data_IF_291988125138
#
_entry.id   IF_291988125138
#
_cell.length_a   1.000
_cell.length_b   1.000
_cell.length_c   1.000
_cell.angle_alpha   90.00
_cell.angle_beta   90.00
_cell.angle_gamma   90.00
#
_symmetry.space_group_name_H-M   'P 1'
#
loop_
_entity.id
_entity.type
_entity.pdbx_description
1 polymer ?
#
# COMPACT_ATOMS: atom_id res chain seq x y z
N UNK A 1 3.75 11.37 -14.47
CA UNK A 1 5.41 11.30 -14.26
C UNK A 1 5.87 10.27 -14.82
N UNK A 2 7.45 10.31 -15.11
CA UNK A 2 8.11 9.46 -15.81
C UNK A 2 9.66 9.28 -15.37
N UNK A 3 10.12 8.31 -14.78
CA UNK A 3 11.54 8.19 -14.32
C UNK A 3 12.14 6.71 -14.84
N UNK A 4 13.19 7.02 -15.75
CA UNK A 4 13.74 6.04 -16.21
C UNK A 4 12.76 5.54 -17.52
N UNK A 5 12.09 4.36 -17.61
CA UNK A 5 11.75 3.92 -18.36
C UNK A 5 9.87 3.64 -18.17
N UNK A 6 10.01 4.22 -17.05
CA UNK A 6 8.45 4.19 -16.50
C UNK A 6 7.84 5.10 -16.46
N UNK A 7 6.64 4.95 -16.99
CA UNK A 7 5.57 6.13 -16.91
C UNK A 7 4.70 5.71 -15.45
N UNK A 8 4.77 6.98 -14.22
CA UNK A 8 3.68 6.29 -13.28
C UNK A 8 2.42 6.71 -13.23
N UNK A 9 1.45 5.62 -13.08
CA UNK A 9 -0.14 5.95 -12.56
C UNK A 9 -0.75 5.85 -11.42
N UNK A 10 -1.10 7.08 -10.60
CA UNK A 10 -1.94 6.14 -9.70
C UNK A 10 -3.03 5.98 -9.74
N UNK A 11 -3.37 4.83 -9.24
CA UNK A 11 -4.40 3.90 -8.71
C UNK A 11 -5.34 3.72 -8.09
N UNK A 12 -7.00 4.34 -7.43
CA UNK A 12 -6.99 4.64 -7.10
C UNK A 12 -7.89 3.42 -6.84
N UNK A 13 -8.34 2.33 -5.56
CA UNK A 13 -9.02 0.98 -5.70
C UNK A 13 -9.91 1.12 -4.37
N UNK A 14 -10.36 2.53 -3.74
CA UNK A 14 -11.49 2.89 -2.68
C UNK A 14 -11.21 3.52 -2.18
N UNK A 15 -12.54 4.03 -1.12
CA UNK A 15 -11.90 4.72 0.25
C UNK A 15 -12.33 4.07 1.16
N UNK A 16 -11.96 4.58 2.40
CA UNK A 16 -12.16 3.81 4.02
C UNK A 16 -11.77 4.87 4.86
N UNK A 17 -12.46 4.27 6.01
CA UNK A 17 -11.91 4.86 7.32
C UNK A 17 -11.27 4.56 8.19
N UNK A 18 -10.02 5.00 8.92
CA UNK A 18 -9.48 4.31 9.90
C UNK A 18 -10.09 5.43 11.28
N UNK A 19 -9.65 4.71 12.74
CA UNK A 19 -9.51 5.39 13.64
C UNK A 19 -8.69 6.38 13.65
N UNK A 20 -8.44 8.01 14.01
CA UNK A 20 -7.81 9.18 13.58
C UNK A 20 -6.72 8.94 15.07
N UNK A 21 -7.17 8.07 16.46
CA UNK A 21 -6.07 7.99 17.97
C UNK A 21 -5.83 6.55 17.24
N UNK A 22 -5.50 6.13 16.30
CA UNK A 22 -5.15 4.42 16.18
C UNK A 22 -4.04 5.05 14.81
N UNK A 23 -4.46 5.72 13.97
CA UNK A 23 -3.29 6.52 13.24
C UNK A 23 -2.40 7.07 13.77
N UNK A 24 -2.78 8.15 14.12
CA UNK A 24 -1.61 9.30 14.90
C UNK A 24 -0.69 8.42 16.41
N UNK A 25 -1.68 7.46 16.76
CA UNK A 25 -0.75 7.13 17.72
C UNK A 25 -0.97 7.99 19.37
N UNK A 26 0.67 8.42 20.14
CA UNK A 26 0.60 9.27 20.86
C UNK A 26 0.22 11.00 20.53
N UNK A 27 -0.07 10.73 19.46
CA UNK A 27 0.00 12.59 19.13
C UNK A 27 -1.74 13.14 19.33
N UNK A 28 -1.84 14.25 20.21
CA UNK A 28 -2.52 14.86 20.54
C UNK A 28 -3.59 14.89 19.32
N UNK A 29 -4.97 14.65 19.67
CA UNK A 29 -5.96 15.15 18.69
C UNK A 29 -5.78 16.13 18.00
N UNK A 30 -5.78 16.97 19.00
CA UNK A 30 -6.16 18.88 18.34
C UNK A 30 -4.62 18.98 17.08
N UNK A 31 -3.17 18.20 17.69
CA UNK A 31 -2.76 18.42 16.22
C UNK A 31 -2.68 18.07 15.06
N UNK A 32 -3.29 16.67 15.21
CA UNK A 32 -3.01 16.06 13.74
C UNK A 32 -4.70 15.96 12.99
N UNK A 33 -5.79 16.42 13.52
CA UNK A 33 -7.11 17.26 12.91
C UNK A 33 -6.85 17.73 11.85
N UNK A 34 -5.85 18.68 12.05
CA UNK A 34 -5.35 20.38 11.28
C UNK A 34 -5.40 19.50 9.94
N UNK A 35 -4.78 18.57 10.04
CA UNK A 35 -4.14 17.41 8.41
C UNK A 35 -5.20 16.86 8.03
N UNK A 36 -5.46 15.88 8.93
CA UNK A 36 -6.70 14.64 8.96
C UNK A 36 -8.11 14.97 9.74
N UNK A 37 -9.01 15.56 9.11
CA UNK A 37 -10.34 15.81 10.05
C UNK A 37 -11.20 14.46 10.41
N UNK A 38 -10.99 14.19 11.79
CA UNK A 38 -12.26 13.53 11.95
C UNK A 38 -13.46 13.09 11.82
N UNK A 39 -14.23 12.03 11.67
CA UNK A 39 -15.74 12.08 11.73
C UNK A 39 -16.22 12.53 13.15
N UNK A 40 -17.41 12.21 13.68
CA UNK A 40 -18.13 11.86 14.76
C UNK A 40 -17.90 10.99 15.66
N UNK A 41 -17.42 9.36 15.11
CA UNK A 41 -16.85 8.60 15.33
C UNK A 41 -15.23 8.42 15.33
N UNK A 42 -14.50 9.65 15.18
CA UNK A 42 -12.93 9.78 15.40
C UNK A 42 -12.31 9.21 14.52
N UNK A 43 -12.91 8.80 12.77
CA UNK A 43 -12.63 8.23 12.30
C UNK A 43 -12.10 9.50 10.75
N UNK A 44 -11.18 9.11 10.69
CA UNK A 44 -10.38 10.03 9.47
C UNK A 44 -10.80 9.64 8.05
N UNK A 45 -10.53 10.15 6.76
CA UNK A 45 -10.86 10.01 5.52
C UNK A 45 -9.58 9.33 4.68
N UNK A 46 -9.45 7.74 4.35
CA UNK A 46 -8.51 7.08 3.72
C UNK A 46 -9.00 6.76 2.10
N UNK A 47 -7.85 6.82 1.82
CA UNK A 47 -8.04 6.15 0.04
C UNK A 47 -6.28 5.14 -0.19
N UNK A 48 -7.27 3.97 -0.40
CA UNK A 48 -6.09 2.94 -1.22
C UNK A 48 -5.71 2.85 -2.73
N UNK A 49 -4.40 3.57 -2.65
CA UNK A 49 -3.69 4.06 -3.48
C UNK A 49 -2.81 3.15 -3.72
N UNK A 50 -3.14 2.50 -5.43
CA UNK A 50 -1.82 1.41 -5.68
C UNK A 50 -0.96 2.18 -6.76
N UNK A 51 0.24 2.18 -7.02
CA UNK A 51 0.84 2.74 -7.96
C UNK A 51 1.61 2.03 -9.35
N UNK A 52 1.10 2.81 -10.30
CA UNK A 52 0.85 1.37 -11.54
C UNK A 52 2.44 1.78 -12.29
N UNK A 53 3.29 0.92 -12.81
CA UNK A 53 4.67 1.53 -13.69
C UNK A 53 4.39 0.96 -14.94
N UNK A 54 4.35 1.93 -16.00
CA UNK A 54 4.12 1.41 -17.19
C UNK A 54 5.40 1.39 -17.97
N UNK A 55 5.90 0.39 -18.36
CA UNK A 55 7.02 0.37 -19.94
C UNK A 55 6.80 -0.24 -20.68
N UNK A 56 7.34 -0.26 -21.84
CA UNK A 56 7.25 -1.09 -23.02
C UNK A 56 7.17 -2.55 -22.79
N UNK A 57 7.40 -3.13 -21.59
CA UNK A 57 7.35 -4.84 -21.92
C UNK A 57 6.75 -4.63 -20.25
N UNK A 58 6.93 -3.86 -19.40
CA UNK A 58 6.41 -4.28 -17.90
C UNK A 58 5.13 -3.27 -17.35
N UNK A 59 4.36 -3.76 -16.81
CA UNK A 59 2.99 -3.47 -16.56
C UNK A 59 3.04 -3.55 -14.83
N UNK A 60 3.88 -3.37 -13.85
CA UNK A 60 4.19 -3.29 -12.60
C UNK A 60 2.76 -2.47 -11.65
N UNK A 61 2.16 -3.45 -11.02
CA UNK A 61 1.67 -2.45 -9.87
C UNK A 61 2.03 -2.82 -8.52
N UNK A 62 2.21 -1.86 -7.69
CA UNK A 62 2.44 -1.49 -6.71
C UNK A 62 1.28 -1.49 -5.58
N UNK A 63 0.86 -2.51 -4.41
CA UNK A 63 -0.34 -2.67 -4.02
C UNK A 63 -1.10 -2.72 -4.64
N UNK A 64 -2.64 -3.17 -3.87
CA UNK A 64 -3.39 -3.45 -4.91
C UNK A 64 -4.83 -3.20 -4.18
N UNK A 65 -5.06 -2.21 -2.83
CA UNK A 65 -6.12 -2.41 -2.13
C UNK A 65 -6.90 -3.34 -1.30
N UNK A 66 -7.90 -3.31 -0.77
CA UNK A 66 -8.75 -3.81 0.17
C UNK A 66 -9.22 -5.11 -0.57
N UNK A 67 -9.93 -4.69 -2.06
CA UNK A 67 -10.33 -5.74 -3.06
C UNK A 67 -11.73 -5.52 -2.02
N UNK A 68 -12.61 -7.15 -2.92
CA UNK A 68 -14.08 -6.80 -2.47
C UNK A 68 -14.41 -7.98 -1.34
N UNK A 69 -13.71 -8.58 -0.84
CA UNK A 69 -14.17 -9.69 -0.05
C UNK A 69 -13.86 -9.90 1.08
N UNK A 70 -14.09 -8.84 1.68
CA UNK A 70 -14.67 -8.30 3.57
C UNK A 70 -15.98 -8.50 3.36
N UNK A 71 -16.42 -9.08 4.95
CA UNK A 71 -17.59 -9.43 5.37
C UNK A 71 -18.26 -7.94 5.50
N UNK A 72 -19.70 -7.79 5.46
CA UNK A 72 -20.57 -6.53 5.83
C UNK A 72 -20.18 -5.98 7.37
N UNK A 73 -20.05 -6.89 7.84
CA UNK A 73 -19.24 -6.65 9.40
C UNK A 73 -18.41 -5.91 9.54
N UNK A 74 -16.96 -5.94 8.46
CA UNK A 74 -15.63 -5.11 8.43
C UNK A 74 -16.10 -3.99 7.74
N UNK A 75 -16.52 -4.54 6.64
CA UNK A 75 -17.00 -3.07 5.88
C UNK A 75 -17.30 -1.72 6.30
N UNK A 76 -18.63 -2.12 7.61
CA UNK A 76 -18.99 -1.31 8.38
C UNK A 76 -18.13 -0.80 9.34
N UNK A 77 -17.18 -1.42 10.18
CA UNK A 77 -16.05 -1.03 10.88
C UNK A 77 -15.32 0.01 10.50
N UNK A 78 -14.66 -0.26 8.58
CA UNK A 78 -13.87 0.82 7.74
C UNK A 78 -14.59 1.49 6.99
N UNK A 79 -15.89 2.01 7.34
CA UNK A 79 -16.76 2.22 6.17
C UNK A 79 -16.09 2.10 4.50
N UNK A 80 -16.00 1.18 3.94
CA UNK A 80 -15.82 0.87 3.24
C UNK A 80 -16.57 1.46 1.83
N UNK A 81 -15.97 2.54 0.82
CA UNK A 81 -17.17 3.15 -0.54
C UNK A 81 -15.88 2.89 -1.67
N UNK A 82 -16.84 2.33 -2.96
CA UNK A 82 -16.24 1.96 -3.75
C UNK A 82 -17.38 3.13 -5.19
N UNK A 83 -18.14 4.01 -4.03
CA UNK A 83 -18.64 4.86 -5.32
C UNK A 83 -18.11 5.65 -6.19
N UNK A 84 -16.87 5.94 -5.63
CA UNK A 84 -16.03 7.13 -6.55
C UNK A 84 -14.78 6.63 -7.05
N UNK A 85 -13.78 5.72 -6.44
CA UNK A 85 -13.18 5.22 -6.77
C UNK A 85 -13.57 3.45 -6.72
N UNK A 86 -12.77 2.87 -7.85
CA UNK A 86 -12.07 1.03 -7.50
C UNK A 86 -11.17 0.64 -9.20
N UNK A 87 -10.43 0.09 -8.25
CA UNK A 87 -9.69 -0.45 -9.48
C UNK A 87 -10.10 -0.65 -10.33
N UNK A 88 -10.86 -0.82 -11.29
CA UNK A 88 -11.89 -0.82 -12.68
C UNK A 88 -11.80 0.47 -13.04
N UNK A 89 -12.20 1.18 -12.23
CA UNK A 89 -12.55 2.58 -12.85
C UNK A 89 -10.88 3.37 -13.15
N UNK A 90 -9.94 3.32 -12.60
CA UNK A 90 -8.92 3.53 -12.25
C UNK A 90 -8.07 3.47 -13.19
N UNK A 91 -8.28 1.90 -13.72
CA UNK A 91 -7.65 1.11 -15.19
C UNK A 91 -8.14 1.17 -16.00
N UNK A 92 -9.27 1.41 -16.69
CA UNK A 92 -9.99 2.10 -17.42
C UNK A 92 -9.89 3.47 -18.04
N UNK A 93 -9.30 4.10 -17.03
CA UNK A 93 -9.30 5.42 -17.31
C UNK A 93 -7.47 5.83 -17.96
N UNK A 94 -6.83 4.44 -17.39
CA UNK A 94 -5.50 4.27 -18.40
C UNK A 94 -5.60 3.33 -19.15
N UNK A 95 -6.63 3.44 -19.85
CA UNK A 95 -6.76 2.03 -21.25
C UNK A 95 -5.88 0.49 -20.89
N UNK A 96 -5.42 0.29 -19.25
CA UNK A 96 -5.29 -0.84 -18.74
C UNK A 96 -6.34 -2.09 -18.50
N UNK A 97 -6.05 -3.26 -18.70
CA UNK A 97 -6.92 -4.55 -18.34
C UNK A 97 -6.08 -5.05 -17.18
N UNK A 98 -6.90 -6.08 -16.28
CA UNK A 98 -6.04 -6.46 -14.91
C UNK A 98 -5.29 -7.89 -15.69
N UNK A 99 -5.44 -8.64 -16.84
CA UNK A 99 -4.77 -9.25 -17.70
C UNK A 99 -3.05 -8.61 -18.23
N UNK A 100 -3.34 -7.16 -18.16
CA UNK A 100 -2.35 -6.89 -18.72
C UNK A 100 -1.04 -6.41 -17.60
N UNK A 101 -1.38 -6.66 -16.41
CA UNK A 101 -0.62 -6.45 -15.60
C UNK A 101 1.03 -8.01 -15.14
N UNK A 102 2.01 -7.54 -15.44
CA UNK A 102 2.75 -8.60 -15.49
C UNK A 102 3.63 -9.08 -14.00
N UNK A 103 3.67 -8.19 -13.15
CA UNK A 103 3.83 -8.03 -12.31
C UNK A 103 3.40 -7.24 -10.64
N UNK A 104 3.04 -7.86 -9.36
CA UNK A 104 2.70 -7.23 -8.51
C UNK A 104 3.70 -7.11 -7.71
N UNK A 105 3.59 -6.21 -6.98
CA UNK A 105 5.11 -6.01 -5.77
C UNK A 105 3.95 -5.26 -4.54
N UNK A 106 3.83 -6.37 -3.61
CA UNK A 106 3.11 -6.37 -2.19
C UNK A 106 4.21 -5.78 -1.24
N UNK A 107 3.72 -4.51 -0.53
CA UNK A 107 4.91 -3.87 0.51
C UNK A 107 4.53 -4.81 1.74
N UNK A 108 3.38 -5.07 1.92
CA UNK A 108 2.70 -5.95 2.70
C UNK A 108 1.36 -6.63 3.01
N UNK A 109 1.20 -7.98 3.56
CA UNK A 109 0.17 -8.48 3.62
C UNK A 109 -1.16 -8.29 4.07
N UNK A 110 -1.05 -6.95 4.71
CA UNK A 110 -2.25 -6.45 5.51
C UNK A 110 -3.40 -6.04 4.57
N UNK A 111 -4.77 -6.13 5.16
CA UNK A 111 -5.83 -6.57 3.83
C UNK A 111 -6.26 -5.22 3.15
N UNK A 112 -5.62 -4.02 3.77
CA UNK A 112 -5.78 -2.46 2.72
C UNK A 112 -4.41 -2.64 1.30
N UNK A 113 -3.81 -3.22 1.72
CA UNK A 113 -2.55 -3.16 0.97
C UNK A 113 -2.65 -4.41 -0.21
N UNK A 114 -2.95 -5.92 0.39
CA UNK A 114 -3.23 -6.92 -0.69
C UNK A 114 -4.25 -7.87 -0.70
N UNK A 115 -5.44 -7.11 -0.65
CA UNK A 115 -6.92 -7.41 -0.09
C UNK A 115 -7.39 -7.56 -1.61
N UNK A 116 -6.87 -6.61 -2.55
CA UNK A 116 -7.00 -6.49 -4.10
C UNK A 116 -6.65 -7.60 -4.98
N UNK A 117 -5.36 -8.79 -4.39
CA UNK A 117 -4.85 -9.56 -4.89
C UNK A 117 -5.45 -10.62 -5.35
N UNK A 118 -6.67 -10.86 -4.60
CA UNK A 118 -7.67 -12.18 -5.27
C UNK A 118 -8.92 -11.35 -5.19
N UNK A 119 -10.00 -12.03 -6.18
CA UNK A 119 -11.48 -12.04 -5.52
C UNK A 119 -12.68 -13.64 -5.70
N UNK A 120 -13.68 -13.35 -5.54
CA UNK A 120 -14.91 -14.34 -5.43
C UNK A 120 -15.25 -14.54 -6.66
N UNK A 121 -15.60 -15.33 -7.56
CA UNK A 121 -15.71 -15.21 -8.86
C UNK A 121 -17.77 -15.43 -8.08
N UNK A 122 -18.62 -15.18 -9.55
CA UNK A 122 -19.83 -15.37 -9.67
C UNK A 122 -20.41 -17.39 -8.80
N UNK A 123 -19.33 -18.23 -8.74
CA UNK A 123 -19.47 -19.37 -7.61
C UNK A 123 -19.07 -19.66 -6.31
N UNK A 124 -18.62 -18.10 -6.22
CA UNK A 124 -17.83 -18.25 -4.93
C UNK A 124 -16.30 -18.41 -4.67
N UNK A 125 -15.97 -19.13 -5.83
CA UNK A 125 -14.45 -19.60 -5.65
C UNK A 125 -13.03 -18.31 -5.80
N UNK A 126 -12.65 -18.30 -4.94
CA UNK A 126 -11.11 -17.58 -5.36
C UNK A 126 -10.25 -17.81 -6.45
N UNK A 127 -10.29 -16.81 -6.90
CA UNK A 127 -9.43 -16.02 -8.20
C UNK A 127 -8.53 -15.15 -8.07
N UNK A 128 -7.22 -15.50 -8.78
CA UNK A 128 -6.47 -14.13 -8.71
C UNK A 128 -6.95 -13.17 -9.57
N UNK A 129 -6.97 -11.62 -9.29
CA UNK A 129 -7.33 -10.46 -9.79
C UNK A 129 -6.04 -10.33 -10.99
N UNK A 130 -5.32 -10.39 -11.15
CA UNK A 130 -4.09 -10.22 -12.19
C UNK A 130 -3.19 -11.80 -12.36
N UNK A 131 -4.18 -12.46 -13.09
CA UNK A 131 -4.01 -13.65 -13.82
C UNK A 131 -2.71 -14.10 -14.59
N UNK A 132 -2.07 -13.12 -14.71
CA UNK A 132 -0.72 -13.16 -16.17
C UNK A 132 0.81 -12.48 -15.14
N UNK A 133 0.71 -11.87 -13.81
CA UNK A 133 0.90 -11.09 -12.96
C UNK A 133 2.13 -12.09 -12.02
N UNK A 134 3.48 -11.81 -12.43
CA UNK A 134 4.25 -12.34 -10.85
C UNK A 134 4.09 -11.80 -9.66
N UNK A 135 3.77 -12.63 -8.10
CA UNK A 135 3.35 -11.44 -6.75
C UNK A 135 4.97 -11.56 -6.38
N UNK A 136 5.14 -9.82 -6.17
CA UNK A 136 6.73 -10.21 -5.30
C UNK A 136 6.23 -9.43 -4.05
N UNK A 137 7.11 -10.71 -2.76
CA UNK A 137 6.70 -10.42 -1.37
C UNK A 137 7.92 -10.52 -0.76
N UNK A 138 8.57 -10.11 0.59
CA UNK A 138 9.59 -10.28 1.25
C UNK A 138 8.79 -11.69 1.81
N UNK A 139 9.73 -12.66 1.84
CA UNK A 139 9.42 -14.27 2.11
C UNK A 139 9.45 -14.19 3.74
N UNK A 140 10.38 -13.35 4.63
CA UNK A 140 9.94 -13.63 6.16
C UNK A 140 8.62 -12.32 6.28
N UNK A 141 7.82 -11.49 5.59
CA UNK A 141 6.87 -10.78 5.80
C UNK A 141 5.04 -11.97 5.24
N UNK A 142 5.39 -12.97 4.47
CA UNK A 142 4.54 -13.80 3.71
C UNK A 142 4.70 -14.81 5.34
N UNK A 143 5.93 -15.66 5.77
CA UNK A 143 5.83 -16.57 6.97
C UNK A 143 5.56 -15.77 8.11
N UNK A 144 5.44 -14.12 8.01
CA UNK A 144 5.17 -13.08 9.90
C UNK A 144 3.25 -13.51 9.38
N UNK A 145 2.99 -13.22 7.96
CA UNK A 145 1.79 -13.36 7.77
C UNK A 145 0.81 -14.79 8.39
N UNK A 146 1.34 -16.07 8.07
CA UNK A 146 0.93 -17.03 8.41
C UNK A 146 1.10 -17.51 9.70
N UNK A 147 1.96 -16.88 10.57
CA UNK A 147 1.69 -16.68 12.43
C UNK A 147 2.00 -15.25 13.03
N UNK A 148 0.72 -14.37 11.99
CA UNK A 148 1.09 -13.01 12.84
C UNK A 148 0.83 -12.95 14.65
N UNK A 149 1.33 -12.20 15.05
CA UNK A 149 0.95 -11.47 16.40
C UNK A 149 -0.32 -11.58 17.32
N UNK A 150 -0.61 -11.29 18.02
CA UNK A 150 -2.07 -11.07 18.33
C UNK A 150 -2.84 -9.99 18.43
N UNK A 151 -1.44 -8.73 18.00
CA UNK A 151 -1.66 -7.39 17.96
C UNK A 151 -1.81 -7.02 16.56
N UNK A 152 -1.44 -7.72 15.97
CA UNK A 152 -1.45 -7.61 13.86
C UNK A 152 -2.50 -8.43 13.14
N UNK A 153 -2.77 -9.41 14.01
CA UNK A 153 -3.79 -10.73 13.38
C UNK A 153 -5.00 -10.25 12.87
N UNK A 154 -5.38 -9.42 12.89
CA UNK A 154 -6.86 -8.86 12.46
C UNK A 154 -6.79 -8.10 10.99
N UNK A 155 -5.06 -7.50 10.75
CA UNK A 155 -5.02 -6.96 9.21
C UNK A 155 -4.89 -7.98 8.29
N UNK A 156 -4.08 -9.44 8.71
CA UNK A 156 -3.74 -10.51 7.79
C UNK A 156 -5.29 -11.45 7.56
N UNK A 157 -5.78 -11.33 6.25
CA UNK A 157 -6.68 -12.31 5.71
C UNK A 157 -6.11 -13.55 4.79
N UNK A 158 -6.16 -14.67 5.10
CA UNK A 158 -4.94 -15.92 4.17
C UNK A 158 -5.51 -15.87 3.18
N UNK A 159 -7.13 -15.28 2.69
CA UNK A 159 -7.65 -15.48 1.41
C UNK A 159 -7.16 -14.58 0.37
N UNK A 160 -6.37 -13.77 0.76
CA UNK A 160 -5.92 -12.47 -0.03
C UNK A 160 -4.12 -13.13 -0.56
N UNK A 161 -3.61 -13.68 0.21
CA UNK A 161 -2.13 -13.90 -0.44
C UNK A 161 -2.21 -15.55 -0.35
N UNK A 162 -2.91 -16.72 0.72
CA UNK A 162 -2.31 -18.06 0.27
C UNK A 162 -2.98 -18.33 -1.24
N UNK A 163 -3.72 -17.97 -1.77
CA UNK A 163 -3.77 -18.53 -2.85
C UNK A 163 -3.05 -18.17 -4.08
N UNK A 164 -1.69 -17.30 -3.88
CA UNK A 164 -1.13 -16.67 -4.83
C UNK A 164 0.20 -17.54 -4.36
N UNK A 165 0.38 -18.42 -3.32
CA UNK A 165 1.34 -19.68 -3.20
C UNK A 165 0.64 -21.12 -3.82
N UNK A 166 -0.59 -21.55 -3.58
CA UNK A 166 -1.25 -22.50 -4.10
C UNK A 166 -1.20 -22.58 -6.03
N UNK A 167 -1.56 -21.33 -6.33
CA UNK A 167 -1.20 -20.90 -7.72
C UNK A 167 0.40 -21.18 -8.57
N UNK A 168 1.24 -20.71 -7.32
CA UNK A 168 2.42 -20.98 -7.68
C UNK A 168 3.07 -19.38 -8.60
N UNK A 169 2.42 -18.33 -8.08
CA UNK A 169 2.95 -16.89 -8.60
C UNK A 169 3.54 -16.31 -7.85
N UNK A 170 4.02 -16.60 -6.23
CA UNK A 170 4.80 -16.15 -5.47
C UNK A 170 6.10 -15.81 -6.27
N UNK A 171 6.78 -14.89 -6.11
CA UNK A 171 8.27 -14.76 -6.31
C UNK A 171 8.66 -13.75 -4.84
N UNK A 172 9.58 -14.96 -3.88
CA UNK A 172 10.15 -14.09 -2.71
C UNK A 172 11.23 -13.67 -2.77
N UNK A 173 11.24 -12.15 -2.11
CA UNK A 173 12.37 -11.60 -2.03
C UNK A 173 13.06 -11.55 -0.26
N UNK A 174 14.20 -11.23 -0.56
CA UNK A 174 14.81 -11.52 1.03
C UNK A 174 15.99 -10.64 1.16
N UNK A 175 15.63 -9.30 2.38
CA UNK A 175 16.19 -8.24 2.38
C UNK A 175 15.96 -7.23 1.08
N UNK A 176 17.26 -5.53 0.93
CA UNK A 176 17.23 -5.67 -0.41
C UNK A 176 17.32 -6.29 -1.33
N UNK A 177 16.51 -5.80 -2.66
CA UNK A 177 15.87 -6.34 -3.61
C UNK A 177 16.40 -5.55 -5.15
N UNK A 178 17.44 -5.31 -5.95
CA UNK A 178 17.22 -4.81 -7.02
C UNK A 178 16.37 -5.63 -7.78
N UNK A 179 15.22 -4.72 -8.40
CA UNK A 179 14.37 -5.40 -9.32
C UNK A 179 14.79 -5.26 -10.52
N UNK A 180 14.90 -4.26 -11.00
CA UNK A 180 15.63 -3.99 -12.38
C UNK A 180 16.64 -2.33 -11.88
N UNK A 181 17.05 -2.13 -13.54
CA UNK A 181 17.89 -1.09 -13.15
C UNK A 181 17.26 0.23 -12.71
N UNK A 182 15.87 0.16 -12.31
CA UNK A 182 15.45 1.55 -11.71
C UNK A 182 14.54 1.44 -10.73
N UNK A 183 14.51 -0.26 -10.12
CA UNK A 183 13.37 -0.57 -9.06
C UNK A 183 13.89 -1.20 -8.18
N UNK A 184 14.36 -0.59 -7.22
CA UNK A 184 14.75 -1.57 -5.78
C UNK A 184 13.82 -1.30 -4.44
N UNK A 185 13.41 -2.74 -4.02
CA UNK A 185 12.21 -2.99 -3.29
C UNK A 185 13.47 -3.01 -1.84
N UNK A 186 13.03 -2.34 -0.40
CA UNK A 186 13.85 -2.14 0.34
C UNK A 186 13.14 -2.34 1.62
N UNK A 187 13.47 -3.27 2.41
CA UNK A 187 12.80 -3.51 3.66
C UNK A 187 13.27 -2.74 4.73
N UNK A 188 11.71 -2.46 5.46
CA UNK A 188 11.54 -1.94 6.88
C UNK A 188 10.53 -2.98 7.81
N UNK A 189 10.82 -2.24 9.10
CA UNK A 189 10.06 -3.92 9.90
C UNK A 189 9.89 -2.26 10.78
N UNK A 190 9.43 -1.77 10.96
CA UNK A 190 8.49 -0.69 12.16
C UNK A 190 7.02 -0.79 11.98
N UNK A 191 6.51 -0.93 10.78
CA UNK A 191 4.94 -1.54 10.76
C UNK A 191 4.19 -2.90 10.98
N UNK A 192 5.28 -3.32 10.21
CA UNK A 192 5.12 -5.15 10.54
C UNK A 192 6.65 -5.34 10.13
N UNK A 193 6.40 -7.09 10.52
CA UNK A 193 8.13 -7.73 9.92
C UNK A 193 7.96 -7.56 8.64
N UNK A 194 9.33 -6.97 7.87
CA UNK A 194 9.81 -7.34 6.78
C UNK A 194 8.60 -6.76 5.97
N UNK A 195 8.06 -5.60 5.98
CA UNK A 195 7.52 -4.74 5.25
C UNK A 195 8.51 -4.29 3.95
N UNK A 196 8.04 -3.95 2.43
CA UNK A 196 8.76 -3.54 1.71
C UNK A 196 8.52 -2.23 1.14
N UNK A 197 9.86 -1.00 1.34
CA UNK A 197 9.27 0.09 0.53
C UNK A 197 9.67 -0.25 -1.11
N UNK A 198 9.25 0.89 -2.01
CA UNK A 198 9.72 0.77 -3.20
C UNK A 198 9.94 2.16 -3.99
N UNK A 199 11.67 1.74 -3.93
CA UNK A 199 12.37 3.07 -4.73
C UNK A 199 12.47 3.14 -5.85
N UNK A 200 11.89 4.09 -6.80
CA UNK A 200 12.22 4.28 -8.61
C UNK A 200 12.76 5.05 -8.34
N UNK A 201 13.84 5.07 -9.30
CA UNK A 201 14.98 5.89 -9.15
C UNK A 201 15.64 5.97 -10.98
N UNK A 202 16.15 6.76 -11.51
CA UNK A 202 16.37 7.11 -12.79
C UNK A 202 18.24 7.78 -12.64
N UNK A 203 18.65 7.66 -10.96
CA UNK A 203 20.03 8.70 -10.65
C UNK A 203 19.80 10.08 -11.00
N UNK A 204 18.46 10.58 -11.50
CA UNK A 204 18.15 12.18 -11.14
C UNK A 204 17.28 12.54 -10.14
N UNK A 205 15.96 11.11 -10.81
CA UNK A 205 14.64 11.83 -10.06
C UNK A 205 14.96 10.40 -9.24
N UNK A 206 13.93 10.65 -8.04
CA UNK A 206 13.63 9.36 -7.20
C UNK A 206 12.69 9.71 -6.36
N UNK A 207 11.41 8.29 -6.90
CA UNK A 207 10.29 8.14 -6.16
C UNK A 207 10.62 7.40 -5.26
N UNK A 208 10.01 7.28 -4.08
CA UNK A 208 9.78 6.47 -3.01
C UNK A 208 8.46 6.30 -2.31
N UNK A 209 7.55 5.13 -2.99
CA UNK A 209 6.18 4.21 -2.13
C UNK A 209 6.90 3.69 -0.74
N UNK A 210 6.21 4.52 0.05
CA UNK A 210 6.49 4.04 1.31
C UNK A 210 5.75 3.20 2.44
N UNK A 211 4.59 2.97 1.46
CA UNK A 211 3.97 2.20 2.03
C UNK A 211 3.53 2.44 3.57
N UNK A 212 3.03 1.45 4.31
CA UNK A 212 2.87 2.22 6.01
C UNK A 212 3.72 2.70 6.86
N UNK A 213 5.19 3.06 6.07
CA UNK A 213 5.80 3.58 6.75
C UNK A 213 5.68 5.27 7.20
N UNK A 214 5.10 6.04 5.92
CA UNK A 214 4.52 7.29 6.36
C UNK A 214 3.18 7.03 5.57
N UNK A 215 2.26 6.73 5.88
CA UNK A 215 1.01 6.71 5.44
C UNK A 215 -0.18 7.63 4.55
N UNK A 216 0.29 8.92 5.24
CA UNK A 216 -0.43 9.89 5.16
C UNK A 216 1.20 11.23 5.24
N UNK A 217 0.58 12.13 4.10
CA UNK A 217 1.27 13.08 4.81
C UNK A 217 1.21 14.14 6.10
N UNK A 218 0.34 13.53 6.88
CA UNK A 218 0.69 14.09 7.89
C UNK A 218 1.72 13.27 8.71
N UNK A 219 1.31 12.12 8.45
CA UNK A 219 2.74 11.38 9.24
C UNK A 219 4.30 11.60 8.58
N UNK A 220 4.77 12.51 7.41
CA UNK A 220 5.65 12.79 6.91
C UNK A 220 6.79 13.13 8.02
N UNK A 221 6.48 14.24 9.26
CA UNK A 221 6.98 14.56 10.45
C UNK A 221 7.07 13.42 11.68
N UNK A 222 9.00 13.09 11.48
CA UNK A 222 9.38 11.56 11.96
C UNK A 222 8.41 11.38 13.08
N UNK A 223 8.27 12.15 14.62
CA UNK A 223 7.39 11.39 15.70
C UNK A 223 6.02 11.02 15.49
N UNK A 224 5.20 11.43 13.91
CA UNK A 224 3.59 11.10 14.23
C UNK A 224 3.97 9.36 13.08
N UNK A 225 3.99 8.90 13.99
CA UNK A 225 3.87 7.14 13.90
C UNK A 225 2.77 6.62 14.76
N UNK A 226 2.05 6.07 13.67
CA UNK A 226 0.84 4.94 14.17
C UNK A 226 1.23 4.04 15.27
N UNK A 227 -0.47 4.61 15.78
CA UNK A 227 -0.85 3.02 17.13
C UNK A 227 -0.40 1.60 16.14
N UNK A 228 -0.36 1.65 14.84
CA UNK A 228 -0.70 0.32 14.54
C UNK A 228 0.80 -0.48 14.26
N UNK A 229 1.69 0.39 14.17
CA UNK A 229 3.25 0.26 14.24
C UNK A 229 3.34 -1.35 14.96
N UNK A 230 4.22 -2.04 14.85
CA UNK A 230 4.70 -3.17 15.64
C UNK A 230 5.50 -2.69 16.50
N UNK A 231 6.61 -2.09 16.12
CA UNK A 231 7.78 -1.51 16.41
C UNK A 231 8.14 -0.06 16.36
N UNK A 232 7.21 0.66 16.55
CA UNK A 232 7.67 2.19 17.09
C UNK A 232 8.87 2.94 17.13
N UNK A 233 9.69 2.64 17.62
CA UNK A 233 10.87 2.98 17.85
C UNK A 233 11.94 2.47 16.51
N UNK A 234 11.72 1.41 15.64
CA UNK A 234 12.09 1.18 14.50
C UNK A 234 11.24 2.20 13.36
N UNK A 235 10.29 2.05 13.51
CA UNK A 235 9.42 3.17 12.19
C UNK A 235 10.52 4.56 12.45
N UNK A 236 9.97 5.21 14.02
CA UNK A 236 11.22 6.45 13.93
C UNK A 236 12.41 6.64 13.29
N UNK A 237 12.99 6.00 13.84
CA UNK A 237 14.67 5.47 13.16
C UNK A 237 14.57 5.62 11.57
N UNK A 238 13.72 4.25 10.86
CA UNK A 238 13.77 3.68 9.27
C UNK A 238 13.16 5.53 8.83
N UNK A 239 12.10 5.86 9.51
CA UNK A 239 11.64 7.44 8.83
C UNK A 239 12.71 8.56 9.03
N UNK A 240 13.54 8.68 9.74
CA UNK A 240 14.72 9.28 9.98
C UNK A 240 15.64 8.86 8.58
N UNK A 241 16.00 7.71 8.58
CA UNK A 241 17.15 7.65 7.41
C UNK A 241 16.87 7.90 6.06
N UNK A 242 15.09 7.54 6.14
CA UNK A 242 14.46 8.02 4.57
C UNK A 242 14.25 9.58 4.77
N UNK A 243 14.06 10.29 5.77
CA UNK A 243 13.85 11.58 5.42
C UNK A 243 14.50 12.38 4.46
N UNK A 244 16.46 11.97 4.57
CA UNK A 244 17.43 12.17 3.54
C UNK A 244 17.33 12.41 2.29
N UNK A 245 16.10 11.46 1.30
CA UNK A 245 15.96 11.15 0.42
C UNK A 245 14.51 11.49 -0.44
N UNK A 246 13.90 12.25 0.85
CA UNK A 246 12.42 12.79 0.07
C UNK A 246 11.74 14.15 -0.32
N UNK A 247 11.83 13.86 -1.84
CA UNK A 247 10.49 14.18 -1.86
C UNK A 247 9.26 13.17 -2.34
N UNK A 248 8.42 13.25 -1.25
CA UNK A 248 7.67 12.44 -0.49
C UNK A 248 6.51 12.35 -1.75
N UNK A 249 6.49 12.04 -2.79
CA UNK A 249 5.38 10.96 -3.34
C UNK A 249 4.43 10.54 -2.01
N UNK A 250 3.70 11.35 -1.15
CA UNK A 250 2.69 11.22 -0.75
C UNK A 250 1.15 10.92 -1.14
N UNK A 251 1.34 9.41 -1.76
CA UNK A 251 0.14 9.28 -1.73
C UNK A 251 -1.60 8.85 -1.61
N UNK A 252 -1.45 9.46 -0.45
CA UNK A 252 -2.31 9.06 1.01
C UNK A 252 -3.15 10.80 1.31
N UNK A 253 -3.30 11.48 0.90
CA UNK A 253 -4.20 12.23 1.14
C UNK A 253 -5.16 13.13 0.36
N UNK A 254 -6.88 13.36 0.47
CA UNK A 254 -7.64 13.70 -0.15
C UNK A 254 -7.12 15.45 -0.22
N UNK A 255 -6.82 16.02 -0.76
CA UNK A 255 -6.57 17.62 -0.81
C UNK A 255 -6.49 17.56 -2.65
N UNK A 256 -7.28 18.10 -3.38
CA UNK A 256 -7.19 18.55 -4.29
C UNK A 256 -5.56 19.87 -5.10
N UNK A 257 -5.13 20.18 -3.97
CA UNK A 257 -4.13 21.37 -3.88
C UNK A 257 -2.75 21.22 -3.47
N UNK A 258 -2.24 20.06 -3.80
CA UNK A 258 -0.66 20.30 -3.59
C UNK A 258 0.04 19.15 -4.80
N UNK A 259 -0.19 19.71 -5.66
CA UNK A 259 0.56 19.43 -6.72
C UNK A 259 1.20 20.17 -7.91
N UNK A 260 0.92 20.91 -7.26
CA UNK A 260 1.54 22.51 -8.22
C UNK A 260 2.38 23.46 -7.40
N UNK A 261 3.32 23.29 -6.50
CA UNK A 261 4.45 23.80 -5.68
C UNK A 261 5.31 22.65 -5.15
N UNK A 262 6.02 22.30 -5.80
CA UNK A 262 7.34 21.90 -5.72
C UNK A 262 8.08 20.91 -7.09
N UNK A 263 8.33 22.01 -8.17
CA UNK A 263 9.52 22.29 -9.12
C UNK A 263 10.26 23.41 -8.48
#
# INVERSE_FOLDING_TARGET
MQIGEYKLHSIQTGLFKLDGGAMFGVIPKNLWQKTNPADEQNRIDMCTRALLLESGKKKIIIDNGIGYKLSEKVNKIYDVNYSEYTLEKSMEEIKFKKEDITDVILTHLHFDHAGGSTYYDNEKNIKLTYPNAVYHVQQKQYEWALNPSERDRASFFPENYKPLEDNKVLNFTNGEFVFDETITLLPVNGHTNHMQMVKISDGENTVLYTADLIPTAGHIPAPYIMGYDLFPLTTLDEKKLESMFIAVCSFCTFTSALVSSVL
#
